data_IF_190996231048
#
_entry.id   IF_190996231048
#
_cell.length_a   1.000
_cell.length_b   1.000
_cell.length_c   1.000
_cell.angle_alpha   90.00
_cell.angle_beta   90.00
_cell.angle_gamma   90.00
#
_symmetry.space_group_name_H-M   'P 1'
#
loop_
_entity.id
_entity.type
_entity.pdbx_description
1 polymer ?
#
# COMPACT_ATOMS: atom_id res chain seq x y z
N UNK A 1 19.06 13.38 -7.77
CA UNK A 1 18.92 12.66 -6.60
C UNK A 1 17.69 11.49 -6.83
N UNK A 2 17.51 10.33 -6.78
CA UNK A 2 16.81 9.79 -6.79
C UNK A 2 15.53 10.12 -5.60
N UNK A 3 14.52 10.14 -6.10
CA UNK A 3 13.23 10.34 -5.43
C UNK A 3 12.97 8.46 -5.04
N UNK A 4 12.63 8.91 -3.51
CA UNK A 4 12.14 7.55 -2.74
C UNK A 4 11.14 7.31 -3.13
N UNK A 5 10.78 6.15 -3.50
CA UNK A 5 9.37 5.55 -3.80
C UNK A 5 8.52 5.49 -2.73
N UNK A 6 7.49 6.15 -2.02
CA UNK A 6 6.39 6.16 -1.60
C UNK A 6 5.99 5.04 -1.47
N UNK A 7 5.33 4.30 -0.16
CA UNK A 7 5.16 3.07 -0.11
C UNK A 7 3.07 2.88 -0.51
N UNK A 8 2.93 4.28 0.00
CA UNK A 8 1.41 4.47 -1.01
C UNK A 8 1.33 4.34 -2.86
N UNK A 9 2.73 4.46 -3.05
CA UNK A 9 2.82 4.10 -4.48
C UNK A 9 3.44 2.80 -4.86
N UNK A 10 3.64 1.89 -4.23
CA UNK A 10 3.86 0.42 -4.02
C UNK A 10 2.90 -0.38 -4.33
N UNK A 11 3.19 -1.54 -5.17
CA UNK A 11 2.24 -2.32 -5.36
C UNK A 11 2.20 -3.25 -4.57
N UNK A 12 1.16 -3.80 -3.66
CA UNK A 12 1.15 -4.63 -2.67
C UNK A 12 0.03 -6.03 -2.64
N UNK A 13 0.82 -6.80 -3.17
CA UNK A 13 0.15 -8.24 -3.57
C UNK A 13 -0.15 -9.04 -2.30
N UNK A 14 -1.20 -8.94 -1.77
CA UNK A 14 -1.71 -9.74 -0.53
C UNK A 14 -2.38 -10.73 -1.00
N UNK A 15 -1.61 -11.87 -0.46
CA UNK A 15 -2.12 -13.03 -0.53
C UNK A 15 -3.52 -13.04 -0.06
N UNK A 16 -3.98 -13.94 -0.73
CA UNK A 16 -5.81 -14.09 -0.97
C UNK A 16 -7.05 -12.73 -1.09
N UNK A 17 -5.92 -11.85 -1.83
CA UNK A 17 -6.83 -10.77 -2.23
C UNK A 17 -7.43 -11.00 -3.45
N UNK A 18 -8.38 -10.65 -3.80
CA UNK A 18 -9.56 -10.45 -4.68
C UNK A 18 -8.57 -10.26 -6.02
N UNK A 19 -9.15 -10.73 -7.38
CA UNK A 19 -8.60 -10.14 -8.72
C UNK A 19 -9.76 -9.58 -9.38
N UNK A 20 -9.62 -8.42 -9.14
CA UNK A 20 -10.89 -7.66 -10.18
C UNK A 20 -10.21 -6.99 -11.86
N UNK A 21 -10.97 -8.07 -12.59
CA UNK A 21 -11.20 -7.89 -13.78
C UNK A 21 -11.93 -6.82 -14.36
N UNK A 22 -11.76 -6.50 -15.67
CA UNK A 22 -12.42 -5.10 -16.25
C UNK A 22 -14.33 -4.93 -16.56
N UNK A 23 -14.49 -6.49 -16.31
CA UNK A 23 -16.16 -6.98 -16.22
C UNK A 23 -16.29 -7.27 -15.24
N UNK A 24 -15.77 -7.76 -14.28
CA UNK A 24 -16.20 -8.03 -13.07
C UNK A 24 -15.05 -8.63 -11.95
N UNK A 25 -15.44 -9.77 -10.99
CA UNK A 25 -14.14 -10.08 -10.27
C UNK A 25 -13.80 -11.76 -10.26
N UNK A 26 -13.23 -12.51 -10.37
CA UNK A 26 -12.28 -13.92 -10.58
C UNK A 26 -11.50 -14.00 -9.70
N UNK A 27 -12.07 -14.85 -8.51
CA UNK A 27 -10.66 -15.57 -7.39
C UNK A 27 -9.77 -14.50 -6.70
N UNK A 28 -8.96 -15.77 -6.72
CA UNK A 28 -8.29 -14.90 -5.38
C UNK A 28 -6.38 -15.10 -5.70
N UNK A 29 -5.53 -14.17 -5.47
CA UNK A 29 -4.43 -14.22 -5.39
C UNK A 29 -3.81 -15.20 -4.33
N UNK A 30 -2.98 -16.20 -5.02
CA UNK A 30 -2.86 -17.46 -4.58
C UNK A 30 -0.83 -17.92 -4.59
N UNK A 31 -0.58 -17.28 -5.29
CA UNK A 31 1.14 -17.25 -5.49
C UNK A 31 1.69 -15.80 -6.31
N UNK A 32 2.98 -15.90 -6.27
CA UNK A 32 3.50 -14.74 -7.08
C UNK A 32 5.46 -15.44 -7.50
N UNK A 33 5.31 -15.32 -8.15
CA UNK A 33 6.48 -16.14 -8.81
C UNK A 33 8.10 -14.98 -9.30
N UNK A 34 9.05 -14.37 -9.02
CA UNK A 34 10.09 -14.12 -9.11
C UNK A 34 11.13 -14.76 -10.10
N UNK A 35 11.43 -13.91 -11.34
CA UNK A 35 12.83 -14.12 -11.92
C UNK A 35 13.68 -14.56 -10.77
N UNK A 36 14.39 -15.49 -10.73
CA UNK A 36 15.67 -16.16 -9.96
C UNK A 36 17.05 -15.25 -10.14
N UNK A 37 16.94 -14.47 -11.68
CA UNK A 37 18.39 -13.63 -11.62
C UNK A 37 18.03 -12.32 -11.97
N UNK A 38 16.67 -11.56 -12.04
CA UNK A 38 16.60 -10.52 -11.85
C UNK A 38 15.71 -9.91 -10.51
N UNK A 39 15.51 -10.60 -9.76
CA UNK A 39 14.63 -11.15 -9.00
C UNK A 39 13.20 -9.76 -8.72
N UNK A 40 12.54 -9.79 -9.94
CA UNK A 40 11.54 -8.90 -10.21
C UNK A 40 10.10 -9.59 -10.04
N UNK A 41 9.31 -9.18 -10.31
CA UNK A 41 8.35 -10.39 -10.19
C UNK A 41 7.84 -10.49 -11.64
N UNK A 42 7.35 -11.70 -12.28
CA UNK A 42 7.05 -12.08 -13.79
C UNK A 42 5.57 -12.60 -14.18
N UNK A 43 5.58 -13.08 -12.90
CA UNK A 43 3.70 -13.59 -12.88
C UNK A 43 2.77 -13.51 -11.52
N UNK A 44 1.96 -13.67 -11.60
CA UNK A 44 0.72 -14.13 -10.28
C UNK A 44 0.19 -15.02 -10.79
N UNK A 45 -0.18 -15.79 -9.81
CA UNK A 45 -0.90 -16.87 -9.45
C UNK A 45 -2.74 -16.72 -9.42
N UNK A 46 -3.46 -17.01 -10.07
CA UNK A 46 -4.97 -16.97 -9.32
C UNK A 46 -5.66 -18.38 -8.80
N UNK A 47 -6.38 -18.19 -8.46
CA UNK A 47 -7.34 -19.21 -8.14
C UNK A 47 -8.56 -18.89 -8.50
N UNK A 48 -8.85 -19.42 -9.60
CA UNK A 48 -10.32 -19.47 -10.28
C UNK A 48 -11.35 -19.76 -9.33
N UNK A 49 -12.68 -18.93 -9.10
CA UNK A 49 -13.86 -19.40 -7.94
C UNK A 49 -14.86 -20.93 -8.64
N UNK A 50 -14.61 -21.60 -9.56
CA UNK A 50 -15.31 -22.06 -10.75
C UNK A 50 -15.37 -23.51 -9.58
N UNK A 51 -16.56 -24.45 -9.95
CA UNK A 51 -16.22 -25.81 -9.11
C UNK A 51 -15.21 -26.41 -9.84
N UNK A 52 -13.93 -26.52 -10.12
CA UNK A 52 -12.50 -27.08 -10.05
C UNK A 52 -11.73 -25.80 -10.13
N UNK A 53 -11.96 -24.84 -9.76
CA UNK A 53 -11.09 -23.79 -9.31
C UNK A 53 -9.18 -24.37 -9.50
N UNK A 54 -8.57 -24.37 -10.24
CA UNK A 54 -7.67 -24.75 -10.39
C UNK A 54 -7.34 -22.90 -10.37
N UNK A 55 -5.86 -23.42 -10.19
CA UNK A 55 -4.65 -22.00 -10.19
C UNK A 55 -4.00 -21.71 -11.75
N UNK A 56 -3.95 -20.56 -12.05
CA UNK A 56 -3.87 -20.19 -13.38
C UNK A 56 -2.82 -18.85 -13.21
N UNK A 57 -1.90 -18.62 -14.11
CA UNK A 57 -1.17 -17.88 -14.11
C UNK A 57 -1.22 -16.68 -15.22
N UNK A 58 -0.88 -15.56 -14.55
CA UNK A 58 -1.29 -14.71 -15.43
C UNK A 58 0.39 -13.60 -15.27
N UNK A 59 0.76 -13.18 -16.61
CA UNK A 59 2.14 -11.96 -15.96
C UNK A 59 1.92 -10.72 -15.50
N UNK A 60 2.77 -10.76 -14.56
CA UNK A 60 2.53 -9.59 -13.86
C UNK A 60 2.39 -7.87 -14.64
N UNK A 61 2.61 -7.48 -16.02
CA UNK A 61 2.14 -6.86 -16.48
C UNK A 61 0.84 -6.57 -17.00
N UNK A 62 0.14 -7.21 -16.52
CA UNK A 62 -1.31 -7.59 -16.84
C UNK A 62 -1.91 -6.78 -15.16
N UNK A 63 -1.27 -6.53 -13.89
CA UNK A 63 -1.88 -5.92 -13.20
C UNK A 63 -1.49 -4.69 -13.33
N UNK A 64 -2.55 -3.61 -13.19
CA UNK A 64 -2.49 -2.42 -13.12
C UNK A 64 -2.55 -1.94 -12.03
N UNK A 65 -3.33 -1.98 -10.82
CA UNK A 65 -3.00 -1.79 -9.62
C UNK A 65 -3.02 -2.86 -8.47
N UNK A 66 -2.63 -2.74 -7.45
CA UNK A 66 -2.48 -4.24 -5.91
C UNK A 66 -2.64 -3.57 -4.89
N UNK A 67 -3.34 -3.55 -4.43
CA UNK A 67 -3.57 -3.03 -2.83
C UNK A 67 -4.42 -4.22 -1.95
N UNK A 68 -4.49 -3.71 -0.47
CA UNK A 68 -5.19 -4.22 0.07
C UNK A 68 -6.95 -4.69 -0.27
N UNK A 69 -6.91 -3.82 -1.12
CA UNK A 69 -8.68 -3.83 -1.56
C UNK A 69 -8.50 -4.67 -2.84
N UNK A 70 -8.07 -5.00 -3.25
CA UNK A 70 -7.91 -6.31 -4.31
C UNK A 70 -6.89 -5.78 -5.41
N UNK A 71 -6.62 -7.00 -6.24
CA UNK A 71 -5.81 -6.76 -7.80
C UNK A 71 -6.33 -6.41 -8.44
N UNK A 72 -6.26 -5.28 -9.39
CA UNK A 72 -7.38 -5.20 -10.85
C UNK A 72 -6.26 -5.12 -12.05
N UNK A 73 -6.43 -6.17 -12.72
CA UNK A 73 -6.09 -6.65 -13.78
C UNK A 73 -6.49 -6.16 -15.49
N UNK A 74 -5.66 -5.94 -16.39
CA UNK A 74 -6.54 -5.62 -17.71
C UNK A 74 -7.01 -6.70 -18.50
N UNK A 75 -7.63 -7.57 -17.94
CA UNK A 75 -8.01 -8.98 -18.67
C UNK A 75 -9.63 -8.89 -18.13
N UNK A 76 -10.11 -9.36 -19.02
CA UNK A 76 -11.41 -9.78 -18.76
C UNK A 76 -11.57 -11.59 -18.02
N UNK A 77 -12.92 -11.55 -17.57
CA UNK A 77 -12.93 -12.66 -16.84
C UNK A 77 -12.72 -14.12 -17.88
N UNK A 78 -13.18 -14.13 -18.72
CA UNK A 78 -13.52 -14.93 -20.58
C UNK A 78 -11.58 -15.03 -20.57
N UNK A 79 -10.99 -14.12 -20.46
CA UNK A 79 -9.28 -14.36 -20.71
C UNK A 79 -8.49 -14.97 -19.54
N UNK A 80 -8.69 -14.71 -18.79
CA UNK A 80 -8.19 -15.16 -16.95
C UNK A 80 -8.84 -17.06 -16.93
N UNK A 81 -10.04 -17.16 -17.73
CA UNK A 81 -10.31 -18.20 -17.70
C UNK A 81 -10.06 -19.72 -18.83
N UNK A 82 -8.80 -18.86 -19.72
CA UNK A 82 -8.08 -19.47 -21.10
C UNK A 82 -6.66 -19.36 -20.42
N UNK A 83 -6.35 -18.74 -19.53
CA UNK A 83 -4.96 -19.08 -19.14
C UNK A 83 -4.56 -19.74 -18.49
N UNK A 84 -3.10 -20.23 -18.69
CA UNK A 84 -2.33 -21.58 -18.78
C UNK A 84 -2.39 -21.53 -16.85
N UNK A 85 -2.68 -22.96 -16.68
CA UNK A 85 -2.63 -23.86 -15.49
C UNK A 85 -1.02 -24.30 -15.39
N UNK A 86 0.30 -24.27 -16.10
CA UNK A 86 0.97 -25.06 -15.88
C UNK A 86 1.85 -23.48 -15.52
N UNK A 87 2.55 -24.01 -14.19
CA UNK A 87 3.29 -22.67 -13.57
C UNK A 87 4.63 -22.14 -14.12
N UNK A 88 4.55 -20.85 -14.65
CA UNK A 88 6.15 -20.60 -15.22
C UNK A 88 7.13 -21.33 -14.12
N UNK A 89 8.01 -21.25 -14.89
CA UNK A 89 9.64 -21.15 -14.19
C UNK A 89 9.94 -20.43 -13.38
N UNK A 90 10.50 -20.63 -12.38
CA UNK A 90 11.33 -18.73 -11.50
C UNK A 90 10.79 -19.54 -10.28
N UNK A 91 10.89 -18.55 -8.88
CA UNK A 91 10.83 -18.69 -7.64
C UNK A 91 9.43 -18.49 -7.41
N UNK A 92 8.94 -19.34 -6.85
CA UNK A 92 7.58 -19.22 -5.94
C UNK A 92 6.85 -19.56 -4.82
N UNK A 93 6.34 -18.54 -4.52
CA UNK A 93 6.24 -17.67 -3.11
C UNK A 93 4.44 -17.92 -3.09
N UNK A 94 3.84 -18.24 -1.64
CA UNK A 94 2.96 -18.29 -1.59
C UNK A 94 2.48 -17.78 -0.09
N UNK A 95 1.35 -18.09 0.22
CA UNK A 95 0.99 -17.55 1.87
C UNK A 95 0.96 -18.82 2.80
N UNK A 96 1.90 -19.65 2.12
CA UNK A 96 2.61 -20.43 3.00
C UNK A 96 4.04 -20.62 2.89
N UNK A 97 4.63 -19.96 2.20
CA UNK A 97 6.30 -19.48 2.02
C UNK A 97 6.59 -18.89 3.73
N UNK A 98 7.63 -20.20 3.82
CA UNK A 98 8.29 -19.69 5.46
C UNK A 98 9.60 -18.32 5.24
N UNK A 99 9.43 -17.47 6.23
CA UNK A 99 10.37 -16.28 6.20
C UNK A 99 11.56 -16.71 7.64
N UNK A 100 12.97 -16.81 7.59
CA UNK A 100 13.69 -17.45 8.20
C UNK A 100 14.63 -16.22 8.57
N UNK A 101 15.37 -16.01 9.96
CA UNK A 101 15.61 -14.80 10.17
C UNK A 101 16.91 -15.72 10.32
N UNK A 102 18.09 -15.37 9.71
CA UNK A 102 19.10 -15.86 9.78
C UNK A 102 20.22 -14.97 11.04
N UNK A 103 20.15 -14.14 11.23
CA UNK A 103 20.78 -13.57 12.30
C UNK A 103 20.17 -14.25 13.91
N UNK A 104 19.01 -15.09 13.53
CA UNK A 104 18.40 -15.67 14.96
C UNK A 104 17.66 -16.63 14.42
N UNK A 105 16.80 -17.47 15.65
CA UNK A 105 16.54 -18.70 15.03
C UNK A 105 14.72 -17.97 14.64
N UNK A 106 14.38 -16.82 14.67
CA UNK A 106 13.22 -16.10 14.57
C UNK A 106 12.10 -16.89 13.15
N UNK A 107 11.30 -17.52 12.93
CA UNK A 107 10.38 -17.74 11.38
C UNK A 107 9.10 -17.44 11.48
N UNK A 108 8.50 -16.83 10.61
CA UNK A 108 7.75 -16.79 10.11
C UNK A 108 6.54 -17.16 8.96
N UNK A 109 5.97 -16.71 8.67
CA UNK A 109 4.89 -16.84 7.31
C UNK A 109 4.80 -15.49 6.35
N UNK A 110 4.97 -15.53 4.85
CA UNK A 110 4.56 -14.40 4.03
C UNK A 110 3.00 -14.45 3.87
N UNK A 111 3.18 -13.01 4.79
CA UNK A 111 1.64 -12.30 4.49
C UNK A 111 0.93 -11.72 2.90
N UNK A 112 2.28 -10.46 1.94
CA UNK A 112 2.03 -9.96 1.23
C UNK A 112 3.58 -9.56 0.97
N UNK A 113 3.79 -9.51 -0.22
CA UNK A 113 4.99 -8.98 -0.60
C UNK A 113 4.43 -7.39 -1.22
N UNK A 114 5.70 -6.38 -1.51
CA UNK A 114 5.39 -5.40 -1.90
C UNK A 114 6.10 -4.99 -3.10
N UNK A 115 6.01 -4.32 -4.36
CA UNK A 115 7.25 -3.94 -5.30
C UNK A 115 7.03 -2.56 -5.54
N UNK A 116 8.19 -2.05 -6.06
CA UNK A 116 8.55 -0.88 -6.43
C UNK A 116 7.92 -0.88 -8.06
N UNK A 117 6.79 0.62 -7.85
CA UNK A 117 6.08 0.30 -9.66
C UNK A 117 6.67 0.14 -10.76
N UNK A 118 7.89 1.02 -10.34
CA UNK A 118 8.75 1.00 -12.00
C UNK A 118 9.70 0.39 -12.24
N UNK A 119 10.21 -0.67 -11.11
CA UNK A 119 11.50 -2.00 -11.49
C UNK A 119 10.19 -3.07 -11.39
N UNK A 120 9.36 -3.06 -10.67
CA UNK A 120 9.00 -4.55 -10.34
C UNK A 120 9.50 -5.41 -9.62
N UNK A 121 10.82 -4.73 -8.84
CA UNK A 121 11.47 -5.51 -7.92
C UNK A 121 10.89 -5.31 -6.37
N UNK A 122 10.85 -6.55 -5.62
CA UNK A 122 10.70 -6.27 -4.30
C UNK A 122 11.32 -5.41 -3.42
N UNK A 123 10.04 -4.39 -3.01
CA UNK A 123 10.51 -3.51 -1.70
C UNK A 123 10.45 -3.84 -0.72
N UNK A 124 9.55 -4.66 -0.44
CA UNK A 124 9.88 -4.96 1.09
C UNK A 124 8.20 -6.36 1.13
N UNK A 125 8.44 -6.82 2.50
CA UNK A 125 7.33 -8.17 2.72
C UNK A 125 7.14 -7.54 4.21
N UNK A 126 5.81 -8.25 4.57
CA UNK A 126 5.73 -8.21 5.74
C UNK A 126 5.42 -9.78 6.34
N UNK A 127 5.70 -9.95 7.26
CA UNK A 127 5.97 -11.12 8.00
C UNK A 127 5.01 -11.84 9.02
N UNK A 128 3.97 -12.35 9.30
CA UNK A 128 3.57 -12.77 9.97
C UNK A 128 4.39 -13.90 11.41
N UNK A 129 4.06 -13.82 12.88
CA UNK A 129 4.88 -14.61 14.27
C UNK A 129 6.52 -14.43 14.06
N UNK A 130 6.64 -13.73 13.01
CA UNK A 130 8.61 -13.65 13.10
C UNK A 130 8.68 -12.97 14.20
N UNK A 131 7.86 -11.93 14.63
CA UNK A 131 7.73 -11.86 16.35
C UNK A 131 6.33 -12.02 16.95
N UNK A 132 6.59 -13.00 17.64
CA UNK A 132 5.30 -13.88 18.16
C UNK A 132 4.18 -13.08 18.31
N UNK A 133 2.56 -13.26 17.42
CA UNK A 133 1.85 -12.60 17.06
C UNK A 133 1.69 -11.24 16.98
N UNK A 134 2.47 -10.94 16.35
CA UNK A 134 3.07 -9.66 15.36
C UNK A 134 3.46 -9.79 13.83
N UNK A 135 3.01 -9.03 13.33
CA UNK A 135 2.75 -8.76 11.57
C UNK A 135 4.17 -8.29 11.67
N UNK A 136 5.29 -8.17 10.91
CA UNK A 136 6.62 -7.41 10.92
C UNK A 136 6.79 -6.63 9.29
N UNK A 137 7.20 -5.81 8.74
CA UNK A 137 7.35 -4.98 7.49
C UNK A 137 9.05 -5.29 7.59
N UNK A 138 9.48 -6.08 6.55
CA UNK A 138 10.48 -6.31 6.12
C UNK A 138 11.60 -5.88 5.03
N UNK A 139 12.14 -5.17 5.01
CA UNK A 139 12.71 -4.33 3.34
C UNK A 139 13.49 -4.88 2.88
N UNK A 140 13.77 -4.79 1.68
CA UNK A 140 14.30 -5.54 0.77
C UNK A 140 15.71 -5.48 1.19
N UNK A 141 16.49 -4.65 1.60
CA UNK A 141 17.92 -4.42 2.27
C UNK A 141 17.85 -5.19 3.16
N UNK A 142 17.43 -6.30 4.03
CA UNK A 142 17.27 -7.50 4.91
C UNK A 142 17.36 -8.55 4.65
N UNK A 143 16.39 -8.60 3.05
CA UNK A 143 16.48 -10.28 2.10
C UNK A 143 18.28 -10.45 1.94
N UNK A 144 18.16 -11.92 2.39
CA UNK A 144 19.46 -12.33 1.77
C UNK A 144 19.23 -13.31 0.95
N UNK A 145 18.43 -14.16 0.63
CA UNK A 145 17.43 -15.04 -0.64
C UNK A 145 15.88 -15.03 -0.52
N UNK A 146 16.02 -15.42 -1.87
CA UNK A 146 14.62 -15.77 -2.17
C UNK A 146 14.84 -17.27 -2.75
N UNK A 147 13.85 -18.25 -2.35
CA UNK A 147 13.97 -19.64 -3.20
C UNK A 147 12.39 -19.80 -3.40
N UNK A 148 12.14 -21.15 -3.76
CA UNK A 148 11.02 -21.36 -4.09
C UNK A 148 10.00 -21.90 -2.50
N UNK A 149 9.22 -20.93 -2.05
CA UNK A 149 8.43 -21.57 -0.61
C UNK A 149 9.55 -20.89 0.53
N UNK A 150 10.36 -20.50 0.07
CA UNK A 150 11.37 -20.04 1.73
C UNK A 150 12.42 -18.95 1.25
N UNK A 151 12.05 -17.60 2.06
CA UNK A 151 12.78 -16.77 1.79
C UNK A 151 14.02 -16.55 3.60
N UNK A 152 14.84 -16.66 3.35
CA UNK A 152 16.09 -15.63 4.14
C UNK A 152 16.04 -14.21 4.70
N UNK A 153 16.33 -14.34 5.73
CA UNK A 153 16.42 -12.48 5.98
C UNK A 153 17.54 -12.29 7.44
N UNK A 154 18.46 -11.39 6.85
CA UNK A 154 19.24 -11.12 8.18
C UNK A 154 18.74 -9.73 8.66
N UNK A 155 18.10 -9.84 9.84
CA UNK A 155 17.76 -9.02 10.55
C UNK A 155 18.41 -9.13 12.16
N UNK A 156 19.39 -8.34 12.73
CA UNK A 156 19.68 -8.05 13.94
C UNK A 156 18.61 -7.90 15.31
N UNK A 157 18.53 -8.97 15.77
CA UNK A 157 17.37 -9.22 17.22
C UNK A 157 17.11 -7.58 17.49
N UNK A 158 18.08 -6.67 17.82
CA UNK A 158 17.73 -5.65 18.20
C UNK A 158 17.56 -4.92 17.43
N UNK A 159 17.77 -4.48 16.26
CA UNK A 159 16.93 -4.00 15.04
C UNK A 159 14.98 -4.70 14.88
N UNK A 160 15.24 -5.82 14.84
CA UNK A 160 14.11 -6.65 14.69
C UNK A 160 13.48 -5.92 16.12
N UNK A 161 13.82 -6.16 17.09
CA UNK A 161 12.71 -5.72 18.47
C UNK A 161 12.43 -4.16 18.14
N UNK A 162 12.82 -3.38 17.44
CA UNK A 162 12.49 -1.84 17.48
C UNK A 162 11.37 -1.84 16.41
N UNK A 163 11.39 -2.29 15.32
CA UNK A 163 10.65 -2.29 14.12
C UNK A 163 9.15 -1.93 14.67
N UNK A 164 8.24 -1.02 14.22
CA UNK A 164 7.27 -1.15 14.83
C UNK A 164 6.21 -2.57 14.04
N UNK A 165 5.12 -3.10 14.53
CA UNK A 165 4.64 -3.53 14.38
C UNK A 165 3.78 -3.42 13.29
N UNK A 166 3.43 -4.18 12.05
CA UNK A 166 2.52 -4.19 10.74
C UNK A 166 1.33 -3.97 11.86
N UNK A 167 0.24 -3.29 10.82
CA UNK A 167 -0.96 -3.93 12.02
C UNK A 167 -2.15 -3.25 10.66
N UNK A 168 -3.14 -4.32 10.62
CA UNK A 168 -4.04 -4.01 9.91
C UNK A 168 -5.45 -2.68 10.44
N UNK A 169 -5.43 -2.37 8.70
CA UNK A 169 -6.14 -1.12 8.48
C UNK A 169 -7.37 -0.59 9.05
N UNK A 170 -8.21 -1.62 9.65
CA UNK A 170 -9.50 -1.37 10.55
C UNK A 170 -8.94 -0.92 11.57
N UNK A 171 -7.78 -1.36 12.50
CA UNK A 171 -7.14 -1.22 13.61
C UNK A 171 -6.88 0.52 13.70
N UNK A 172 -6.04 0.91 12.53
CA UNK A 172 -5.28 1.83 11.97
C UNK A 172 -6.09 2.70 11.64
N UNK A 173 -7.38 2.66 11.12
CA UNK A 173 -8.50 3.56 10.96
C UNK A 173 -9.28 4.21 12.03
N UNK A 174 -9.50 2.96 13.25
CA UNK A 174 -10.27 3.01 14.16
C UNK A 174 -8.98 4.85 15.30
N UNK A 175 -7.88 4.37 15.01
CA UNK A 175 -7.05 5.41 15.67
C UNK A 175 -6.54 6.27 15.17
N UNK A 176 -6.64 6.66 14.16
CA UNK A 176 -6.39 7.78 13.54
C UNK A 176 -7.33 8.55 13.59
N UNK A 177 -9.26 7.85 13.37
CA UNK A 177 -10.03 8.60 13.60
C UNK A 177 -10.70 9.10 15.18
N UNK A 178 -10.13 8.11 15.94
CA UNK A 178 -9.89 8.83 17.50
C UNK A 178 -8.76 9.46 17.62
N UNK A 179 -7.55 9.88 17.21
CA UNK A 179 -6.34 11.16 17.09
C UNK A 179 -7.17 12.22 16.61
N UNK A 180 -7.70 11.88 15.76
CA UNK A 180 -8.55 13.34 14.76
C UNK A 180 -9.79 13.68 15.25
N UNK A 181 -10.30 13.17 15.66
CA UNK A 181 -11.55 13.60 16.57
C UNK A 181 -11.06 14.45 18.06
N UNK A 182 -10.09 13.45 19.28
CA UNK A 182 -9.24 14.28 20.32
C UNK A 182 -8.84 15.63 19.70
N UNK A 183 -8.47 15.81 18.28
CA UNK A 183 -7.73 17.34 18.51
C UNK A 183 -8.76 18.14 18.07
N UNK A 184 -8.82 19.05 19.89
CA UNK A 184 -10.29 19.63 19.76
C UNK A 184 -9.98 20.91 18.53
N UNK A 185 -8.85 21.65 17.79
CA UNK A 185 -9.43 22.51 16.73
C UNK A 185 -9.73 21.81 15.43
N UNK A 186 -9.88 20.59 15.16
CA UNK A 186 -10.34 20.03 14.01
C UNK A 186 -11.58 19.74 14.05
N UNK A 187 -12.51 19.62 15.29
CA UNK A 187 -14.30 19.33 14.95
C UNK A 187 -14.67 19.67 13.90
N UNK A 188 -14.81 21.31 13.78
CA UNK A 188 -15.66 21.64 13.30
C UNK A 188 -15.20 21.21 11.57
N UNK A 189 -14.57 21.33 11.51
CA UNK A 189 -13.27 20.48 9.98
C UNK A 189 -13.86 18.56 9.88
N UNK A 190 -14.24 18.32 10.54
CA UNK A 190 -14.19 16.57 10.46
C UNK A 190 -15.24 16.42 9.57
N UNK A 191 -16.04 17.08 9.52
CA UNK A 191 -17.70 16.77 8.14
C UNK A 191 -17.60 16.75 6.91
N UNK A 192 -16.25 18.02 6.43
CA UNK A 192 -15.61 18.05 5.66
C UNK A 192 -14.41 16.92 5.25
N UNK A 193 -14.15 16.30 5.83
CA UNK A 193 -12.56 15.95 5.75
C UNK A 193 -12.59 14.05 5.82
N UNK A 194 -12.44 13.89 4.76
CA UNK A 194 -12.46 12.25 4.78
C UNK A 194 -11.29 11.70 4.78
N UNK A 195 -11.28 10.43 5.84
CA UNK A 195 -9.98 10.27 6.20
C UNK A 195 -9.93 8.31 6.32
N UNK A 196 -9.20 7.90 5.39
CA UNK A 196 -9.57 6.53 5.51
C UNK A 196 -7.99 6.22 5.50
N UNK A 197 -7.62 5.03 6.06
CA UNK A 197 -6.75 4.10 5.86
C UNK A 197 -6.31 2.77 4.81
N UNK A 198 -5.61 2.71 3.64
CA UNK A 198 -5.24 1.31 2.88
C UNK A 198 -3.73 1.36 3.03
N UNK A 199 -3.80 -0.11 3.42
CA UNK A 199 -2.29 -0.63 3.38
C UNK A 199 -1.18 0.01 4.18
N UNK A 200 -1.56 0.34 5.44
CA UNK A 200 -0.77 1.22 6.60
C UNK A 200 -0.91 2.67 5.74
N UNK A 201 -1.39 3.23 5.24
CA UNK A 201 -1.10 4.67 4.74
C UNK A 201 -2.76 5.44 5.35
N UNK A 202 -2.32 6.50 5.52
CA UNK A 202 -3.49 7.08 6.06
C UNK A 202 -3.54 8.45 4.68
N UNK A 203 -4.85 8.34 3.91
CA UNK A 203 -5.64 9.30 3.11
C UNK A 203 -5.97 10.28 3.54
N UNK A 204 -5.96 11.72 3.33
CA UNK A 204 -6.72 12.88 4.19
C UNK A 204 -7.06 13.37 3.38
N UNK A 205 -8.21 13.75 2.56
CA UNK A 205 -9.04 14.38 1.63
C UNK A 205 -9.95 15.36 1.72
N UNK A 206 -10.17 16.42 1.08
CA UNK A 206 -10.89 17.18 1.46
C UNK A 206 -10.51 18.34 1.71
N UNK A 207 -11.63 19.76 2.67
CA UNK A 207 -11.36 21.16 2.92
C UNK A 207 -11.22 21.22 4.08
N UNK A 208 -10.52 22.21 4.73
CA UNK A 208 -10.43 22.69 5.86
C UNK A 208 -10.43 23.79 6.09
N UNK A 209 -10.74 24.59 7.30
CA UNK A 209 -10.26 25.76 6.83
C UNK A 209 -9.36 26.74 7.24
N UNK A 210 -7.98 26.36 6.84
CA UNK A 210 -6.95 27.01 7.19
C UNK A 210 -5.70 25.73 7.13
N UNK A 211 -4.73 26.17 5.88
CA UNK A 211 -3.47 25.07 5.82
C UNK A 211 -2.82 24.76 7.88
N UNK A 212 -3.00 25.61 8.26
CA UNK A 212 -2.14 25.55 9.73
C UNK A 212 -2.70 24.28 10.27
N UNK A 213 -4.39 23.66 10.13
CA UNK A 213 -4.98 22.88 10.62
C UNK A 213 -4.85 21.43 10.08
N UNK A 214 -4.27 22.00 8.39
CA UNK A 214 -4.16 20.60 7.72
C UNK A 214 -2.76 20.34 8.44
N UNK A 215 -2.06 20.97 8.82
CA UNK A 215 -0.97 20.47 9.38
C UNK A 215 -0.70 19.79 10.85
N UNK A 216 -2.13 19.92 12.04
CA UNK A 216 -2.21 19.46 12.99
C UNK A 216 -2.52 18.22 12.16
N UNK A 217 -3.63 18.23 11.83
CA UNK A 217 -4.31 16.40 11.23
C UNK A 217 -3.40 15.73 11.12
N UNK A 218 -2.36 16.09 10.17
CA UNK A 218 -1.03 15.33 9.86
C UNK A 218 -0.13 15.09 11.02
N UNK A 219 0.40 15.84 12.16
CA UNK A 219 0.75 15.55 12.82
C UNK A 219 0.40 14.65 13.62
N UNK A 220 -0.99 14.90 14.36
CA UNK A 220 -1.67 13.92 15.06
C UNK A 220 -1.91 12.48 14.45
N UNK A 221 -1.95 12.48 13.05
CA UNK A 221 -2.18 11.46 12.45
C UNK A 221 -0.53 10.51 12.76
N UNK A 222 0.44 11.71 12.08
CA UNK A 222 2.00 10.55 12.59
C UNK A 222 2.12 10.35 13.74
N UNK A 223 1.42 10.56 14.83
CA UNK A 223 1.39 10.00 16.05
C UNK A 223 0.68 8.33 16.47
N UNK A 224 0.34 7.88 15.36
CA UNK A 224 -0.34 6.68 15.13
C UNK A 224 0.69 5.85 15.20
N UNK A 225 0.71 4.61 15.84
CA UNK A 225 2.28 3.67 16.12
C UNK A 225 1.31 2.34 14.68
N UNK A 226 2.37 2.08 13.95
CA UNK A 226 2.20 1.14 13.21
C UNK A 226 1.78 2.03 12.16
N UNK A 227 1.46 3.39 11.60
CA UNK A 227 0.92 3.85 10.27
C UNK A 227 2.25 4.18 9.70
N UNK A 228 2.58 3.44 8.18
CA UNK A 228 3.62 3.62 6.98
C UNK A 228 4.04 5.20 6.62
N UNK A 229 3.09 5.85 6.43
CA UNK A 229 2.66 7.05 5.61
C UNK A 229 1.49 8.03 5.74
N UNK A 230 1.62 9.02 6.08
CA UNK A 230 0.50 9.92 5.54
C UNK A 230 0.12 10.70 4.42
N UNK A 231 -0.53 10.55 3.22
CA UNK A 231 -1.06 11.28 2.10
C UNK A 231 -1.72 12.61 2.73
N UNK A 232 -1.08 13.80 2.83
CA UNK A 232 -2.15 14.82 3.69
C UNK A 232 -2.44 15.73 1.87
N UNK A 233 -3.97 15.86 1.37
CA UNK A 233 -4.18 16.35 0.30
C UNK A 233 -5.64 17.70 0.61
N UNK A 234 -5.34 17.93 2.37
CA UNK A 234 -6.21 18.80 2.43
C UNK A 234 -5.93 19.58 1.95
N UNK A 235 -6.98 20.84 1.41
CA UNK A 235 -6.97 21.96 0.88
C UNK A 235 -7.36 23.28 1.83
N UNK A 236 -7.02 23.73 2.41
CA UNK A 236 -6.95 25.00 3.30
C UNK A 236 -7.24 26.07 2.24
N UNK A 237 -8.66 26.92 3.13
CA UNK A 237 -9.45 27.87 2.70
C UNK A 237 -8.72 29.35 2.17
N UNK A 238 -7.88 29.54 3.64
CA UNK A 238 -6.90 30.27 3.44
C UNK A 238 -6.17 30.16 2.25
N UNK A 239 -5.26 28.72 1.50
CA UNK A 239 -4.77 28.74 0.66
C UNK A 239 -5.59 29.33 -0.64
N UNK A 240 -6.61 28.31 -0.63
CA UNK A 240 -7.52 28.40 -2.02
C UNK A 240 -7.88 30.27 -2.47
N UNK A 241 -8.40 31.19 -1.17
CA UNK A 241 -8.03 32.31 -1.04
C UNK A 241 -7.05 33.00 -1.75
N UNK A 242 -5.73 32.77 -1.27
CA UNK A 242 -4.72 33.28 -1.89
C UNK A 242 -4.41 33.04 -3.36
N UNK A 243 -5.05 31.67 -3.86
CA UNK A 243 -4.36 31.03 -4.96
C UNK A 243 -5.05 32.18 -5.96
N UNK A 244 -6.66 31.91 -5.95
CA UNK A 244 -7.99 32.64 -6.21
C UNK A 244 -7.17 33.95 -6.33
N UNK A 245 -6.83 35.06 -5.41
CA UNK A 245 -6.51 36.37 -5.18
C UNK A 245 -5.24 36.31 -6.55
N UNK A 246 -4.22 35.59 -6.07
CA UNK A 246 -3.24 35.86 -7.08
C UNK A 246 -3.80 35.28 -8.82
N UNK A 247 -4.47 34.38 -9.01
CA UNK A 247 -5.26 34.81 -10.47
C UNK A 247 -5.82 35.63 -10.47
N UNK A 248 -7.19 35.76 -10.11
CA UNK A 248 -7.80 37.05 -10.36
C UNK A 248 -6.73 38.37 -10.84
N UNK A 249 -6.19 38.63 -10.22
CA UNK A 249 -4.64 39.95 -10.32
C UNK A 249 -4.01 39.91 -11.31
N UNK A 250 -3.90 38.27 -11.90
CA UNK A 250 -2.97 38.14 -13.27
C UNK A 250 -4.34 38.27 -14.59
N UNK A 251 -5.26 38.06 -14.23
CA UNK A 251 -5.89 37.85 -15.78
C UNK A 251 -6.67 39.15 -15.79
N UNK A 252 -6.18 39.83 -17.19
CA UNK A 252 -6.33 41.12 -17.21
C UNK A 252 -7.65 41.43 -17.84
N UNK A 253 -8.74 40.87 -17.30
CA UNK A 253 -10.63 41.45 -17.29
C UNK A 253 -10.75 41.68 -15.85
N UNK A 254 -10.38 41.35 -14.73
CA UNK A 254 -10.23 41.44 -13.63
C UNK A 254 -8.95 42.35 -13.07
N UNK A 255 -8.15 42.16 -13.24
CA UNK A 255 -6.57 43.09 -12.58
C UNK A 255 -7.36 44.09 -11.87
N UNK A 256 -7.85 44.89 -12.58
CA UNK A 256 -7.87 46.36 -12.46
C UNK A 256 -9.53 46.79 -12.05
N UNK A 257 -10.03 45.36 -11.28
CA UNK A 257 -11.21 45.47 -10.52
C UNK A 257 -11.17 45.54 -8.72
N UNK A 258 -12.11 46.36 -7.89
CA UNK A 258 -11.64 45.80 -6.48
C UNK A 258 -12.52 44.61 -6.19
N UNK A 259 -11.64 43.72 -6.30
CA UNK A 259 -12.53 42.40 -5.79
C UNK A 259 -11.51 42.03 -4.25
N UNK A 260 -12.40 41.69 -3.10
CA UNK A 260 -12.11 40.90 -2.49
C UNK A 260 -12.55 39.87 -2.11
N UNK A 261 -11.63 39.21 -2.33
CA UNK A 261 -11.42 37.19 -1.70
C UNK A 261 -11.54 37.18 -0.41
N UNK A 262 -12.82 37.02 0.26
CA UNK A 262 -13.09 36.62 1.79
C UNK A 262 -12.68 34.99 2.19
#
# INVERSE_FOLDING_TARGET
MRKLTSISEMQKLHFGSKIICDDGDDGFLTQVIFDPAAHGITHIGVKQRRLFGNTVYLPYDTVINATGSGITIRLKLAEVATASSSSPGGVLLDDKSTVENSASSAKGRLMLVALHPDSNQLAYLVVHDLRPGQDTLIRAEYITEISTGHIKINVPAATLNALAPYRPDSVLQREVEAALFDATPLHVDLKAISAYVLDGVLYLDGNISSSLRADIARDQAMGVSGLLEVKNNLVGDDRLASDLAMALGRDPRTRDLPMCVL
#
